data_IF_360766136421
#
_entry.id   IF_360766136421
#
_cell.length_a   1.000
_cell.length_b   1.000
_cell.length_c   1.000
_cell.angle_alpha   90.00
_cell.angle_beta   90.00
_cell.angle_gamma   90.00
#
_symmetry.space_group_name_H-M   'P 1'
#
loop_
_entity.id
_entity.type
_entity.pdbx_description
1 polymer ?
#
# COMPACT_ATOMS: atom_id res chain seq x y z
N UNK A 1 29.27 -22.11 10.42
CA UNK A 1 28.53 -21.20 9.38
C UNK A 1 28.45 -19.36 9.82
N UNK A 2 29.14 -18.38 9.16
CA UNK A 2 29.26 -17.12 9.39
C UNK A 2 27.85 -16.62 9.62
N UNK A 3 26.88 -16.59 8.68
CA UNK A 3 25.81 -16.24 8.32
C UNK A 3 24.50 -16.96 9.25
N UNK A 4 23.84 -16.09 9.63
CA UNK A 4 23.12 -16.83 11.26
C UNK A 4 21.63 -16.05 10.88
N UNK A 5 21.24 -15.53 10.38
CA UNK A 5 20.08 -14.75 9.54
C UNK A 5 19.61 -14.07 8.51
N UNK A 6 18.84 -13.99 7.83
CA UNK A 6 18.75 -13.00 6.65
C UNK A 6 17.09 -12.22 6.89
N UNK A 7 17.61 -11.13 6.44
CA UNK A 7 15.96 -10.12 6.68
C UNK A 7 15.55 -10.04 5.17
N UNK A 8 14.56 -10.07 4.86
CA UNK A 8 14.18 -9.88 3.60
C UNK A 8 13.01 -9.04 3.99
N UNK A 9 13.29 -7.54 2.84
CA UNK A 9 12.47 -6.86 2.69
C UNK A 9 11.15 -7.60 1.50
N UNK A 10 10.10 -7.08 2.19
CA UNK A 10 8.90 -7.63 1.60
C UNK A 10 8.67 -7.14 -0.10
N UNK A 11 7.97 -5.50 -0.24
CA UNK A 11 7.54 -5.50 -1.21
C UNK A 11 8.32 -4.77 -2.38
N UNK A 12 8.63 -5.33 -3.74
CA UNK A 12 9.65 -4.92 -4.36
C UNK A 12 11.10 -6.05 -3.89
N UNK A 13 10.72 -6.98 -3.51
CA UNK A 13 12.07 -7.69 -3.03
C UNK A 13 11.48 -9.34 -3.28
N UNK A 14 10.33 -9.80 -2.37
CA UNK A 14 10.11 -10.69 -2.08
C UNK A 14 8.73 -10.82 -2.97
N UNK A 15 7.85 -9.75 -3.16
CA UNK A 15 6.36 -9.79 -3.77
C UNK A 15 6.37 -8.47 -4.49
N UNK A 16 5.94 -8.66 -5.84
CA UNK A 16 5.99 -7.67 -7.36
C UNK A 16 4.71 -7.18 -7.81
N UNK A 17 4.44 -6.58 -7.96
CA UNK A 17 2.64 -6.26 -8.76
C UNK A 17 3.04 -6.81 -10.24
N UNK A 18 1.61 -7.53 -10.49
CA UNK A 18 1.94 -8.08 -11.51
C UNK A 18 1.45 -7.66 -12.98
N UNK A 19 1.26 -6.23 -12.76
CA UNK A 19 0.98 -5.46 -13.94
C UNK A 19 1.70 -4.01 -13.51
N UNK A 20 2.00 -2.94 -14.62
CA UNK A 20 2.56 -2.03 -14.45
C UNK A 20 2.19 -0.91 -13.47
N UNK A 21 3.35 -0.18 -13.05
CA UNK A 21 2.77 0.69 -12.15
C UNK A 21 1.74 1.66 -11.89
N UNK A 22 2.07 2.16 -13.44
CA UNK A 22 0.17 3.17 -13.94
C UNK A 22 -1.03 1.99 -13.54
N UNK A 23 -0.96 0.87 -14.55
CA UNK A 23 -2.05 -0.09 -14.11
C UNK A 23 -2.83 -0.13 -12.61
N UNK A 24 -1.98 0.04 -11.77
CA UNK A 24 -1.69 -0.67 -10.45
C UNK A 24 -2.71 0.52 -9.85
N UNK A 25 -1.73 1.73 -10.11
CA UNK A 25 -2.42 3.60 -9.34
C UNK A 25 -3.84 3.21 -9.92
N UNK A 26 -4.21 3.01 -11.52
CA UNK A 26 -5.22 3.40 -11.83
C UNK A 26 -6.18 2.55 -11.66
N UNK A 27 -5.78 1.12 -10.78
CA UNK A 27 -6.80 0.31 -10.84
C UNK A 27 -7.28 1.03 -9.36
N UNK A 28 -6.10 1.12 -8.18
CA UNK A 28 -6.77 1.62 -7.31
C UNK A 28 -7.37 2.88 -6.71
N UNK A 29 -7.60 4.08 -8.12
CA UNK A 29 -8.59 5.20 -8.22
C UNK A 29 -9.72 4.66 -8.73
N UNK A 30 -10.03 3.75 -9.56
CA UNK A 30 -10.74 3.28 -9.63
C UNK A 30 -11.71 2.95 -8.44
N UNK A 31 -11.28 2.03 -7.20
CA UNK A 31 -12.12 1.50 -6.44
C UNK A 31 -12.51 2.60 -5.62
N UNK A 32 -11.17 3.54 -5.13
CA UNK A 32 -11.72 4.92 -4.40
C UNK A 32 -12.53 6.00 -4.91
N UNK A 33 -12.37 5.73 -5.84
CA UNK A 33 -13.68 6.83 -6.65
C UNK A 33 -15.28 5.70 -6.52
N UNK A 34 -14.93 5.02 -6.98
CA UNK A 34 -16.92 3.95 -6.71
C UNK A 34 -17.10 3.81 -4.79
N UNK A 35 -15.59 3.90 -3.87
CA UNK A 35 -15.65 3.93 -2.32
C UNK A 35 -16.23 5.36 -1.99
N UNK A 36 -16.07 6.10 -2.60
CA UNK A 36 -16.50 7.44 -2.29
C UNK A 36 -18.12 7.77 -2.76
N UNK A 37 -18.05 7.47 -4.07
CA UNK A 37 -19.52 7.30 -4.61
C UNK A 37 -20.32 7.25 -3.74
N UNK A 38 -20.21 5.71 -3.17
CA UNK A 38 -20.85 5.26 -2.14
C UNK A 38 -20.92 5.54 -0.92
N UNK A 39 -20.23 6.66 -0.41
CA UNK A 39 -20.28 7.56 0.25
C UNK A 39 -20.92 8.58 0.43
N UNK A 40 -21.64 8.93 -0.76
CA UNK A 40 -22.21 10.21 -1.33
C UNK A 40 -21.35 11.42 -1.74
N UNK A 41 -20.13 11.11 -2.86
CA UNK A 41 -19.29 12.05 -2.90
C UNK A 41 -19.93 11.99 -4.51
N UNK A 42 -19.32 12.63 -5.37
CA UNK A 42 -19.68 13.06 -6.74
C UNK A 42 -18.39 13.61 -7.16
N UNK A 43 -17.30 13.09 -6.72
CA UNK A 43 -16.22 13.59 -7.54
C UNK A 43 -15.96 12.44 -9.35
N UNK A 44 -15.31 13.11 -9.59
CA UNK A 44 -15.00 12.42 -11.32
C UNK A 44 -13.52 11.82 -11.19
N UNK A 45 -13.62 10.00 -11.86
CA UNK A 45 -12.90 9.55 -11.68
C UNK A 45 -11.32 10.14 -12.07
N UNK A 46 -10.98 11.59 -12.76
CA UNK A 46 -9.83 12.02 -12.93
C UNK A 46 -9.47 12.81 -11.92
N UNK A 47 -10.27 13.86 -11.29
CA UNK A 47 -9.74 14.13 -9.63
C UNK A 47 -9.58 13.53 -8.98
N UNK A 48 -10.34 11.80 -8.48
CA UNK A 48 -9.61 10.96 -7.26
C UNK A 48 -8.28 11.01 -7.92
N UNK A 49 -7.71 10.60 -9.38
CA UNK A 49 -6.65 10.12 -9.47
C UNK A 49 -5.12 11.37 -9.57
N UNK A 50 -5.46 12.24 -9.65
CA UNK A 50 -4.99 13.74 -9.12
C UNK A 50 -4.49 13.71 -7.92
N UNK A 51 -5.70 13.59 -6.91
CA UNK A 51 -5.82 13.81 -5.69
C UNK A 51 -4.84 13.32 -4.97
N UNK A 52 -5.05 11.19 -5.81
CA UNK A 52 -4.13 10.20 -4.77
C UNK A 52 -2.84 10.59 -5.23
N UNK A 53 -2.46 11.11 -6.28
CA UNK A 53 -1.22 11.29 -7.15
C UNK A 53 -0.76 11.93 -6.16
N UNK A 54 -1.38 13.50 -5.75
CA UNK A 54 -0.45 14.47 -4.71
C UNK A 54 -0.25 13.48 -3.37
N UNK A 55 -1.56 13.41 -3.08
CA UNK A 55 -1.19 13.01 -1.87
C UNK A 55 -0.16 11.83 -1.63
N UNK A 56 -0.11 10.64 -2.12
CA UNK A 56 1.45 10.24 -2.63
C UNK A 56 2.57 11.34 -2.14
N UNK A 57 2.94 11.73 -3.41
CA UNK A 57 3.85 12.50 -3.33
C UNK A 57 4.57 13.25 -1.98
N UNK A 58 3.21 13.87 -1.36
CA UNK A 58 2.92 14.70 -0.03
C UNK A 58 3.93 13.27 1.08
N UNK A 59 2.99 11.91 0.61
CA UNK A 59 3.36 10.75 1.83
C UNK A 59 5.11 10.48 1.69
N UNK A 60 5.43 10.97 0.59
CA UNK A 60 6.90 10.45 -0.18
C UNK A 60 7.70 11.54 0.15
N UNK A 61 7.59 12.83 0.25
CA UNK A 61 7.88 13.87 1.70
C UNK A 61 8.55 13.18 2.62
N UNK A 62 7.37 12.87 3.21
CA UNK A 62 6.66 12.91 4.64
C UNK A 62 8.34 12.07 5.13
N UNK A 63 7.85 10.63 4.14
CA UNK A 63 8.72 9.53 4.17
C UNK A 63 10.22 10.02 4.62
N UNK A 64 10.72 10.77 3.23
CA UNK A 64 12.07 11.34 2.91
C UNK A 64 12.87 12.20 4.22
N UNK A 65 12.05 12.76 5.03
CA UNK A 65 12.40 14.03 5.67
C UNK A 65 12.10 12.99 7.38
N UNK A 66 11.50 12.94 7.66
CA UNK A 66 10.83 12.08 8.58
C UNK A 66 11.45 10.72 9.37
N UNK A 67 12.18 9.66 7.34
CA UNK A 67 12.40 8.38 7.94
C UNK A 67 11.63 7.59 8.88
N UNK A 68 10.25 7.53 8.66
CA UNK A 68 9.50 6.89 9.62
C UNK A 68 8.22 6.86 8.26
N UNK A 69 7.57 5.79 8.32
CA UNK A 69 6.46 5.31 7.66
C UNK A 69 5.17 5.74 7.30
N UNK A 70 4.60 6.25 6.31
CA UNK A 70 3.18 6.65 6.37
C UNK A 70 2.29 5.53 6.93
N UNK A 71 1.57 5.41 7.73
CA UNK A 71 0.29 4.26 7.62
C UNK A 71 -1.08 4.59 6.59
N UNK A 72 -1.52 3.48 6.45
CA UNK A 72 -2.82 3.33 5.22
C UNK A 72 -3.47 4.47 5.54
N UNK A 73 -3.91 4.48 6.89
CA UNK A 73 -4.84 5.43 7.15
C UNK A 73 -4.18 6.77 7.32
N UNK A 74 -2.89 7.41 7.40
CA UNK A 74 -2.75 8.81 6.91
C UNK A 74 -2.68 8.85 5.86
N UNK A 75 -2.41 8.09 4.76
CA UNK A 75 -2.19 7.95 3.55
C UNK A 75 -3.86 8.35 2.91
N UNK A 76 -4.46 7.54 3.50
CA UNK A 76 -6.35 7.89 3.37
C UNK A 76 -6.45 9.49 3.50
N UNK A 77 -5.96 9.51 5.06
CA UNK A 77 -6.53 10.89 5.11
C UNK A 77 -6.20 11.91 4.34
N UNK A 78 -4.64 11.86 3.82
CA UNK A 78 -3.80 12.80 3.10
C UNK A 78 -4.64 12.89 1.45
N UNK A 79 -5.30 11.51 1.21
CA UNK A 79 -5.82 11.92 -0.18
C UNK A 79 -7.08 12.16 0.51
N UNK A 80 -8.06 12.66 1.15
CA UNK A 80 -9.17 12.94 1.82
C UNK A 80 -9.16 13.90 1.89
N UNK A 81 -8.03 15.10 2.03
CA UNK A 81 -7.61 16.23 2.33
C UNK A 81 -7.37 16.91 1.29
N UNK A 82 -6.86 16.15 0.03
CA UNK A 82 -6.33 16.53 -1.18
C UNK A 82 -7.18 16.78 -2.32
N UNK A 83 -8.44 15.85 -2.10
CA UNK A 83 -9.60 15.79 -2.71
C UNK A 83 -10.64 16.68 -2.12
N UNK A 84 -10.49 17.45 -0.95
CA UNK A 84 -11.82 18.40 -0.52
C UNK A 84 -12.67 17.65 0.35
N UNK A 85 -12.73 16.34 0.35
CA UNK A 85 -13.75 15.89 1.69
C UNK A 85 -13.26 16.80 3.36
N UNK A 86 -15.16 17.68 3.24
CA UNK A 86 -15.40 18.23 4.13
C UNK A 86 -14.63 17.50 5.18
N UNK A 87 -13.69 18.00 6.35
CA UNK A 87 -13.21 17.41 7.48
C UNK A 87 -14.58 16.96 8.59
N UNK A 88 -15.86 17.19 8.68
CA UNK A 88 -16.70 16.97 9.17
C UNK A 88 -17.38 16.10 8.83
N UNK A 89 -17.11 15.16 7.95
CA UNK A 89 -17.64 14.30 6.89
C UNK A 89 -16.59 13.05 7.08
N UNK A 90 -15.21 13.62 7.56
CA UNK A 90 -14.71 12.69 7.84
C UNK A 90 -14.48 12.16 9.22
N UNK A 91 -14.91 10.44 9.38
CA UNK A 91 -14.89 10.16 10.55
C UNK A 91 -13.69 8.63 10.50
N UNK A 92 -13.67 7.98 11.34
CA UNK A 92 -12.95 6.85 11.52
C UNK A 92 -13.55 5.90 10.51
N UNK A 93 -14.77 5.00 10.67
CA UNK A 93 -15.71 4.55 9.64
C UNK A 93 -15.25 4.43 8.19
N UNK A 94 -15.09 5.90 7.99
CA UNK A 94 -14.89 6.55 6.74
C UNK A 94 -13.01 6.02 6.20
N UNK A 95 -12.50 6.22 7.38
CA UNK A 95 -10.99 6.04 6.99
C UNK A 95 -10.67 4.27 6.99
N UNK A 96 -11.57 3.84 7.50
CA UNK A 96 -11.30 2.43 7.69
C UNK A 96 -11.74 2.02 6.80
N UNK A 97 -13.05 1.85 6.26
CA UNK A 97 -13.52 1.32 5.01
C UNK A 97 -12.77 2.07 3.49
N UNK A 98 -12.11 3.30 3.41
CA UNK A 98 -11.66 4.02 2.47
C UNK A 98 -9.64 2.98 2.20
N UNK A 99 -9.32 2.45 3.74
CA UNK A 99 -8.03 2.33 3.59
C UNK A 99 -8.05 0.64 3.00
N UNK A 100 -9.51 0.04 3.34
CA UNK A 100 -9.58 -1.26 2.73
C UNK A 100 -9.46 -1.18 1.88
N UNK A 101 -10.28 -0.58 1.06
CA UNK A 101 -10.30 -0.37 -0.43
C UNK A 101 -8.98 0.11 -1.09
N UNK A 102 -8.03 0.94 -0.48
CA UNK A 102 -6.82 1.35 -1.11
C UNK A 102 -5.84 0.32 -0.98
N UNK A 103 -6.13 -0.72 -0.17
CA UNK A 103 -5.33 -2.17 0.64
C UNK A 103 -5.38 -3.43 -1.27
N UNK A 104 -6.78 -2.97 -1.31
CA UNK A 104 -7.28 -4.22 -2.47
C UNK A 104 -6.36 -3.98 -3.82
N UNK A 105 -5.62 -3.37 -4.47
CA UNK A 105 -4.43 -3.62 -5.12
C UNK A 105 -3.35 -4.43 -4.54
N UNK A 106 -2.81 -4.57 -3.56
CA UNK A 106 -2.09 -5.07 -2.64
C UNK A 106 -1.72 -6.57 -2.59
N UNK A 107 -3.60 -6.81 -2.41
CA UNK A 107 -3.88 -7.89 -2.16
C UNK A 107 -4.13 -9.14 -3.94
N UNK A 108 -4.46 -8.10 -4.65
CA UNK A 108 -5.00 -9.03 -6.03
C UNK A 108 -4.06 -8.79 -7.17
N UNK A 109 -3.14 -7.91 -7.18
CA UNK A 109 -2.39 -7.51 -8.30
C UNK A 109 -0.88 -7.58 -7.88
N UNK A 110 -0.81 -8.41 -6.78
CA UNK A 110 0.78 -8.88 -6.47
C UNK A 110 1.16 -9.96 -6.30
N UNK A 111 2.04 -10.76 -6.84
CA UNK A 111 2.77 -12.03 -7.04
C UNK A 111 4.04 -12.28 -6.46
N UNK A 112 3.94 -13.39 -5.40
CA UNK A 112 5.50 -13.54 -5.40
C UNK A 112 6.75 -13.80 -6.24
N UNK A 113 8.23 -13.44 -6.01
CA UNK A 113 8.94 -14.20 -6.82
C UNK A 113 8.87 -15.35 -7.17
N UNK A 114 9.57 -15.79 -8.33
CA UNK A 114 9.78 -16.98 -9.13
C UNK A 114 10.96 -17.61 -7.92
N UNK A 115 10.58 -18.75 -7.43
CA UNK A 115 11.57 -19.30 -6.81
C UNK A 115 11.71 -19.40 -5.29
N UNK A 116 10.88 -18.34 -5.03
CA UNK A 116 10.79 -17.95 -3.78
C UNK A 116 10.59 -19.18 -2.59
N UNK A 117 9.46 -20.50 -2.76
CA UNK A 117 9.83 -21.19 -2.05
C UNK A 117 10.99 -22.33 -2.04
N UNK A 118 11.62 -22.20 -3.31
CA UNK A 118 12.92 -22.32 -3.02
C UNK A 118 14.48 -22.08 -2.17
N UNK A 119 13.82 -20.87 -2.42
CA UNK A 119 15.16 -20.20 -1.41
C UNK A 119 14.88 -20.28 0.15
N UNK A 120 13.46 -20.37 0.17
CA UNK A 120 12.95 -20.40 1.59
C UNK A 120 13.52 -21.86 2.28
N UNK A 121 13.32 -22.60 1.62
CA UNK A 121 13.52 -24.04 1.42
C UNK A 121 15.34 -24.28 1.77
N UNK A 122 15.87 -23.48 0.81
CA UNK A 122 17.08 -23.87 0.95
C UNK A 122 17.44 -22.82 2.55
N UNK A 123 17.38 -21.77 2.34
CA UNK A 123 17.86 -21.42 3.99
C UNK A 123 17.99 -21.68 5.07
N UNK A 124 16.41 -22.47 4.85
CA UNK A 124 15.96 -23.22 6.34
C UNK A 124 16.70 -24.62 6.14
N UNK A 125 16.99 -25.15 5.27
CA UNK A 125 17.68 -26.97 5.28
C UNK A 125 19.25 -26.20 5.99
N UNK A 126 20.03 -24.97 5.45
CA UNK A 126 21.34 -24.58 5.76
C UNK A 126 20.87 -23.90 7.67
N UNK A 127 19.82 -24.04 8.13
CA UNK A 127 20.14 -23.98 9.52
C UNK A 127 20.20 -22.35 10.19
N UNK A 128 19.68 -21.52 8.71
CA UNK A 128 19.61 -19.79 8.85
C UNK A 128 18.19 -19.46 8.99
N UNK A 129 17.92 -18.61 10.14
CA UNK A 129 16.95 -17.47 10.35
C UNK A 129 16.44 -17.09 9.32
N UNK A 130 15.19 -16.89 9.40
CA UNK A 130 14.80 -15.89 8.35
C UNK A 130 13.58 -14.93 9.21
N UNK A 131 13.34 -13.44 8.82
CA UNK A 131 12.60 -12.71 9.06
C UNK A 131 12.67 -11.70 7.83
N UNK A 132 11.10 -11.54 7.54
CA UNK A 132 10.29 -10.74 6.92
C UNK A 132 10.17 -9.80 7.37
N UNK A 133 10.79 -8.44 6.99
CA UNK A 133 10.29 -6.97 6.99
C UNK A 133 9.54 -6.29 6.30
N UNK A 134 8.33 -5.68 6.61
CA UNK A 134 7.33 -4.56 6.11
C UNK A 134 7.04 -3.85 6.36
N UNK A 135 6.82 -2.50 6.04
CA UNK A 135 6.42 -1.15 6.65
C UNK A 135 5.04 -1.43 6.61
N UNK A 136 4.38 -2.23 5.87
CA UNK A 136 2.71 -2.53 5.64
C UNK A 136 2.12 -2.81 6.82
N UNK A 137 1.37 -2.55 7.78
CA UNK A 137 0.74 -3.12 9.27
C UNK A 137 -0.33 -3.67 8.36
N UNK A 138 -1.15 -3.73 7.48
CA UNK A 138 -1.96 -4.71 6.91
C UNK A 138 -1.73 -6.02 6.05
N UNK A 139 -1.30 -6.98 6.86
CA UNK A 139 -0.92 -7.72 7.09
C UNK A 139 -1.77 -9.03 7.28
N UNK A 140 -3.04 -8.98 7.78
CA UNK A 140 -4.20 -9.81 8.86
C UNK A 140 -4.62 -10.98 7.72
#
# INVERSE_FOLDING_TARGET
MPLKAVLFDLWGTLFFPSVSLEEYVRYRTKLLHEGLKKRGFNFNEKEVYEALTRSREICDVIREVTLREVTVEMEVMMFLKEISVPISRINKDMITYLSDIYMKPYLTLTKPVKGLTKLFRAITNMGIKVAIVSNTMKGS
#
